data_IF_601834872798
#
_entry.id   IF_601834872798
#
_cell.length_a   1.000
_cell.length_b   1.000
_cell.length_c   1.000
_cell.angle_alpha   90.00
_cell.angle_beta   90.00
_cell.angle_gamma   90.00
#
_symmetry.space_group_name_H-M   'P 1'
#
loop_
_entity.id
_entity.type
_entity.pdbx_description
1 polymer ?
#
# COMPACT_ATOMS: atom_id res chain seq x y z
N UNK A 1 0.32 -24.73 9.91
CA UNK A 1 1.21 -23.79 11.23
C UNK A 1 0.77 -22.19 11.46
N UNK A 2 0.06 -21.97 12.59
CA UNK A 2 -0.61 -20.73 13.04
C UNK A 2 0.84 -19.70 12.21
N UNK A 3 0.42 -18.55 11.69
CA UNK A 3 1.47 -17.75 11.39
C UNK A 3 1.89 -16.94 12.85
N UNK A 4 3.36 -16.76 13.23
CA UNK A 4 3.75 -16.09 14.79
C UNK A 4 3.87 -15.47 14.65
N UNK A 5 3.40 -14.45 15.06
CA UNK A 5 3.76 -12.56 14.83
C UNK A 5 4.37 -12.47 16.26
N UNK A 6 6.16 -11.75 16.28
CA UNK A 6 6.64 -11.33 17.05
C UNK A 6 5.59 -10.60 17.87
N UNK A 7 6.26 -10.86 19.92
CA UNK A 7 5.77 -10.06 20.60
C UNK A 7 6.09 -9.20 20.49
N UNK A 8 7.43 -8.33 20.08
CA UNK A 8 7.89 -7.05 19.94
C UNK A 8 6.99 -6.22 18.68
N UNK A 9 6.19 -6.92 18.23
CA UNK A 9 5.93 -6.42 17.00
C UNK A 9 3.95 -6.53 17.89
N UNK A 10 3.23 -7.36 17.80
CA UNK A 10 2.44 -7.14 18.91
C UNK A 10 2.33 -6.11 19.75
N UNK A 11 3.13 -5.63 21.05
CA UNK A 11 3.48 -4.67 21.39
C UNK A 11 3.14 -3.47 20.71
N UNK A 12 4.34 -3.11 19.90
CA UNK A 12 3.52 -1.74 19.04
C UNK A 12 2.26 -1.41 18.32
N UNK A 13 1.24 -2.66 18.23
CA UNK A 13 0.11 -2.44 18.32
C UNK A 13 -1.06 -2.00 19.23
N UNK A 14 -0.37 -3.01 20.54
CA UNK A 14 -1.35 -2.76 21.66
C UNK A 14 -1.37 -0.94 22.06
N UNK A 15 -0.04 -0.27 22.28
CA UNK A 15 -0.14 0.98 22.00
C UNK A 15 -0.82 2.09 21.49
N UNK A 16 -1.04 1.75 20.42
CA UNK A 16 -1.00 2.54 19.29
C UNK A 16 -3.05 2.74 19.48
N UNK A 17 -3.12 4.28 20.24
CA UNK A 17 -4.41 4.71 20.14
C UNK A 17 -5.77 4.31 18.93
N UNK A 18 -7.05 4.34 19.52
CA UNK A 18 -8.22 4.27 18.66
C UNK A 18 -8.29 5.48 17.49
N UNK A 19 -7.13 6.33 17.35
CA UNK A 19 -7.26 7.43 16.59
C UNK A 19 -6.14 7.63 16.19
N UNK A 20 -5.13 6.74 15.75
CA UNK A 20 -4.18 7.09 14.85
C UNK A 20 -3.94 7.42 13.65
N UNK A 21 -5.55 7.42 13.01
CA UNK A 21 -5.95 7.92 11.48
C UNK A 21 -5.38 9.49 11.67
N UNK A 22 -5.69 10.08 12.92
CA UNK A 22 -5.93 11.51 12.98
C UNK A 22 -4.42 11.99 12.90
N UNK A 23 -3.69 11.22 12.82
CA UNK A 23 -2.19 12.25 13.38
C UNK A 23 -1.14 11.61 11.91
N UNK A 24 -2.15 10.24 10.92
CA UNK A 24 -1.55 9.57 9.64
C UNK A 24 -2.16 10.43 8.85
N UNK A 25 -3.26 11.02 8.63
CA UNK A 25 -3.94 11.88 7.24
C UNK A 25 -3.38 13.25 6.91
N UNK A 26 -2.93 14.12 7.90
CA UNK A 26 -2.64 15.01 6.98
C UNK A 26 -1.00 14.90 6.94
N UNK A 27 -0.07 13.96 7.24
CA UNK A 27 1.05 13.58 6.89
C UNK A 27 1.08 12.41 5.38
N UNK A 28 -0.07 11.89 5.46
CA UNK A 28 -0.19 11.22 4.06
C UNK A 28 -0.83 12.23 2.70
N UNK A 29 -1.65 13.02 3.24
CA UNK A 29 -2.08 14.41 2.23
C UNK A 29 -1.20 14.85 1.81
N UNK A 30 -0.12 15.66 2.74
CA UNK A 30 0.94 16.43 2.59
C UNK A 30 2.33 16.09 1.49
N UNK A 31 2.57 14.54 2.29
CA UNK A 31 2.91 13.66 1.35
C UNK A 31 3.07 13.25 -0.15
N UNK A 32 1.55 12.86 -0.36
CA UNK A 32 0.63 12.84 -1.55
C UNK A 32 1.23 14.23 -2.15
N UNK A 33 0.88 15.11 -1.81
CA UNK A 33 1.03 16.72 -2.85
C UNK A 33 2.89 16.90 -3.06
N UNK A 34 3.26 16.53 -1.70
CA UNK A 34 4.78 16.59 -2.33
C UNK A 34 5.42 15.71 -3.52
N UNK A 35 4.68 14.52 -3.46
CA UNK A 35 5.70 13.84 -4.57
C UNK A 35 5.12 14.40 -5.73
N UNK A 36 3.86 14.24 -6.05
CA UNK A 36 2.89 14.60 -7.12
C UNK A 36 2.98 15.75 -8.24
N UNK A 37 3.98 16.74 -6.88
CA UNK A 37 4.37 18.29 -7.25
C UNK A 37 5.65 17.75 -7.72
N UNK A 38 6.88 16.45 -7.72
CA UNK A 38 7.99 16.61 -7.83
C UNK A 38 7.85 15.75 -8.78
N UNK A 39 7.02 14.99 -9.33
CA UNK A 39 6.53 13.86 -10.14
C UNK A 39 6.51 14.95 -11.73
N UNK A 40 5.81 15.71 -11.31
CA UNK A 40 5.35 16.82 -12.19
C UNK A 40 6.52 17.66 -12.70
N UNK A 41 7.69 18.18 -12.06
CA UNK A 41 8.73 19.01 -11.94
C UNK A 41 9.64 18.96 -12.62
N UNK A 42 10.03 16.59 -12.54
CA UNK A 42 10.64 16.37 -12.70
C UNK A 42 10.76 15.96 -14.45
N UNK A 43 9.74 16.00 -14.82
CA UNK A 43 8.93 15.70 -15.75
C UNK A 43 9.24 13.66 -16.37
N UNK A 44 8.87 12.90 -14.86
CA UNK A 44 8.70 11.94 -14.95
C UNK A 44 7.46 11.13 -15.10
N UNK A 45 6.35 11.71 -14.98
CA UNK A 45 5.02 11.22 -15.35
C UNK A 45 4.34 12.13 -15.66
N UNK A 46 3.59 11.95 -17.35
CA UNK A 46 2.39 12.85 -17.83
C UNK A 46 1.70 13.50 -16.89
N UNK A 47 1.53 14.69 -16.88
CA UNK A 47 0.59 15.41 -15.70
C UNK A 47 -1.13 14.89 -16.21
N UNK A 48 -1.30 14.48 -17.40
CA UNK A 48 -2.62 13.93 -16.54
C UNK A 48 -2.75 12.58 -16.15
N UNK A 49 -1.88 11.47 -16.20
CA UNK A 49 -2.13 10.43 -15.46
C UNK A 49 -1.14 10.37 -13.99
N UNK A 50 -0.63 11.68 -13.88
CA UNK A 50 -0.54 12.10 -12.33
C UNK A 50 -2.01 12.82 -11.35
N UNK A 51 -2.77 13.84 -12.17
CA UNK A 51 -4.01 14.13 -11.91
C UNK A 51 -4.72 13.20 -11.26
N UNK A 52 -4.82 11.95 -12.59
CA UNK A 52 -6.17 11.07 -12.37
C UNK A 52 -5.56 10.26 -11.61
N UNK A 53 -4.73 9.64 -11.04
CA UNK A 53 -4.43 8.84 -10.25
C UNK A 53 -4.32 9.57 -8.86
N UNK A 54 -3.91 10.52 -8.14
CA UNK A 54 -4.13 12.24 -7.12
C UNK A 54 -5.49 11.19 -6.96
N UNK A 55 -6.07 12.11 -7.87
CA UNK A 55 -7.67 12.06 -7.79
C UNK A 55 -8.67 10.47 -7.12
N UNK A 56 -7.79 9.30 -7.83
CA UNK A 56 -8.34 8.34 -7.16
C UNK A 56 -7.86 7.59 -5.81
N UNK A 57 -6.92 8.05 -5.82
CA UNK A 57 -5.90 8.03 -4.51
C UNK A 57 -6.61 8.79 -2.93
N UNK A 58 -7.18 9.99 -3.55
CA UNK A 58 -7.92 10.65 -2.42
C UNK A 58 -8.98 9.77 -1.63
N UNK A 59 -9.59 8.63 -2.57
CA UNK A 59 -10.65 7.87 -1.92
C UNK A 59 -9.88 7.00 -0.37
N UNK A 60 -8.74 6.74 -0.25
CA UNK A 60 -7.67 6.24 0.72
C UNK A 60 -7.61 7.00 1.80
N UNK A 61 -7.28 8.35 1.64
CA UNK A 61 -7.89 9.74 2.37
C UNK A 61 -8.70 9.85 2.96
N UNK A 62 -9.25 9.08 4.49
CA UNK A 62 -10.27 8.97 5.01
C UNK A 62 -10.18 8.12 6.46
N UNK A 63 -10.75 8.35 7.30
CA UNK A 63 -11.10 7.86 8.67
C UNK A 63 -11.35 6.50 8.75
N UNK A 64 -10.27 5.50 9.21
CA UNK A 64 -10.23 3.88 9.14
C UNK A 64 -10.46 3.30 10.61
N UNK A 65 -10.79 2.66 10.67
CA UNK A 65 -10.88 1.58 12.19
C UNK A 65 -9.17 1.27 12.46
N UNK A 66 -8.48 1.62 12.97
CA UNK A 66 -6.98 1.16 13.11
C UNK A 66 -6.97 -0.55 13.45
N UNK A 67 -6.20 -0.65 12.24
CA UNK A 67 -5.72 -2.53 12.49
C UNK A 67 -4.09 -2.48 12.49
N UNK A 68 -3.94 -3.95 12.93
CA UNK A 68 -2.54 -4.06 12.86
C UNK A 68 -2.27 -4.55 11.06
N UNK A 69 -1.29 -3.78 11.38
CA UNK A 69 -0.98 -3.91 9.59
C UNK A 69 0.77 -4.30 9.68
N UNK A 70 0.92 -5.06 8.63
CA UNK A 70 2.95 -5.39 8.20
C UNK A 70 3.07 -3.52 7.78
N UNK A 71 1.91 -2.80 6.80
CA UNK A 71 3.06 -1.79 6.59
C UNK A 71 3.61 -1.92 5.06
N UNK A 72 4.15 -2.97 5.15
CA UNK A 72 4.88 -3.08 3.48
C UNK A 72 4.41 -4.50 2.86
N UNK A 73 2.83 -4.90 3.32
CA UNK A 73 2.69 -6.59 2.75
C UNK A 73 3.20 -6.57 1.41
N UNK A 74 4.19 -6.99 0.95
CA UNK A 74 4.66 -7.67 -0.54
C UNK A 74 4.57 -8.71 -1.04
N UNK A 75 4.11 -9.29 -1.99
CA UNK A 75 4.42 -10.95 -2.06
C UNK A 75 5.91 -11.42 -2.24
N UNK A 76 6.99 -10.56 -2.18
CA UNK A 76 8.03 -11.06 -1.95
C UNK A 76 8.56 -11.30 -0.68
N UNK A 77 7.78 -10.59 0.53
CA UNK A 77 8.26 -10.71 1.51
C UNK A 77 7.22 -12.04 2.53
N UNK A 78 6.09 -12.62 1.74
CA UNK A 78 5.70 -14.18 2.23
C UNK A 78 5.84 -14.98 1.38
N UNK A 79 6.55 -16.31 2.19
CA UNK A 79 7.16 -17.50 2.04
C UNK A 79 5.82 -18.49 2.45
N UNK A 80 6.12 -19.42 1.17
CA UNK A 80 4.98 -20.65 1.03
C UNK A 80 5.57 -21.52 0.75
N UNK A 81 4.65 -22.95 1.68
CA UNK A 81 5.35 -24.11 0.90
C UNK A 81 3.88 -24.98 0.26
N UNK A 82 4.01 -25.33 -0.56
CA UNK A 82 2.65 -25.92 -1.54
C UNK A 82 1.43 -24.47 -1.51
N UNK A 83 0.81 -25.00 -0.76
CA UNK A 83 -0.37 -24.43 -0.25
C UNK A 83 -0.74 -23.76 0.79
N UNK A 84 0.46 -23.65 1.61
CA UNK A 84 0.69 -23.04 3.16
C UNK A 84 1.64 -22.01 2.91
N UNK A 85 1.13 -20.87 3.71
CA UNK A 85 2.13 -19.71 4.26
C UNK A 85 2.92 -19.96 5.35
N UNK A 86 4.22 -20.31 5.38
CA UNK A 86 5.31 -20.68 6.08
C UNK A 86 5.68 -19.26 6.76
N UNK A 87 5.61 -18.21 6.15
CA UNK A 87 6.22 -17.50 7.16
C UNK A 87 6.43 -15.86 6.32
N UNK A 88 6.20 -15.03 7.01
CA UNK A 88 5.99 -13.52 6.14
C UNK A 88 7.53 -12.52 7.08
N UNK A 89 8.21 -12.30 6.43
CA UNK A 89 9.18 -11.41 6.93
C UNK A 89 9.01 -9.82 6.81
N UNK A 90 9.80 -8.90 7.39
CA UNK A 90 10.24 -7.38 7.00
C UNK A 90 8.86 -6.81 7.65
N UNK A 91 8.95 -6.96 8.82
CA UNK A 91 7.95 -6.30 9.59
C UNK A 91 8.10 -5.26 10.39
N UNK A 92 9.47 -4.32 9.76
CA UNK A 92 9.99 -2.83 9.56
C UNK A 92 8.90 -1.70 10.03
N UNK A 93 8.25 -1.84 9.01
CA UNK A 93 6.99 -1.25 9.24
C UNK A 93 5.65 -1.35 9.59
N UNK A 94 5.49 -2.25 10.18
CA UNK A 94 4.44 -2.96 11.28
C UNK A 94 4.27 -1.92 11.83
N UNK A 95 2.44 -1.77 12.28
CA UNK A 95 2.05 -0.95 13.06
C UNK A 95 0.80 -0.84 12.67
N UNK A 96 -0.29 -0.10 13.71
CA UNK A 96 -1.58 0.11 13.55
C UNK A 96 -1.90 1.11 12.65
N UNK A 97 -2.87 0.84 11.28
CA UNK A 97 -2.74 1.57 10.16
C UNK A 97 -4.49 1.26 9.32
N UNK A 98 -3.93 1.26 7.98
CA UNK A 98 -5.61 0.77 7.63
C UNK A 98 -5.22 -0.83 6.80
N UNK A 99 -5.95 -1.32 7.27
CA UNK A 99 -6.04 -2.59 6.95
C UNK A 99 -6.04 -3.20 5.15
N UNK A 100 -6.68 -2.56 4.86
CA UNK A 100 -7.05 -2.54 3.54
C UNK A 100 -5.45 -2.08 2.22
N UNK A 101 -4.65 -1.36 3.42
CA UNK A 101 -3.34 -0.79 2.58
C UNK A 101 -2.35 -1.95 2.53
N UNK A 102 -2.72 -2.51 3.77
CA UNK A 102 -1.80 -4.39 3.46
C UNK A 102 -2.65 -5.44 1.90
N UNK A 103 -3.89 -4.97 2.05
CA UNK A 103 -4.34 -5.78 1.15
C UNK A 103 -3.76 -4.95 -0.50
N UNK A 104 -3.36 -3.97 -0.42
CA UNK A 104 -3.87 -3.34 -1.42
C UNK A 104 -1.79 -3.37 -1.72
N UNK A 105 -1.51 -3.61 -1.20
CA UNK A 105 0.64 -3.71 -0.96
C UNK A 105 0.67 -5.25 -1.47
N UNK A 106 -0.23 -6.09 -0.81
CA UNK A 106 -0.27 -7.66 -1.56
C UNK A 106 -0.72 -7.92 -2.75
N UNK A 107 -1.49 -7.32 -3.37
CA UNK A 107 -2.23 -7.31 -4.71
C UNK A 107 -1.33 -6.00 -5.61
N UNK A 108 -0.73 -5.23 -5.61
CA UNK A 108 -0.14 -4.17 -6.52
C UNK A 108 0.43 -4.78 -7.51
N UNK A 109 0.90 -5.56 -7.50
CA UNK A 109 1.54 -6.30 -9.54
C UNK A 109 0.61 -7.31 -9.56
N UNK A 110 -0.61 -7.55 -8.66
CA UNK A 110 -1.68 -8.90 -9.21
C UNK A 110 -2.99 -8.65 -9.33
N UNK A 111 -3.72 -7.67 -9.65
CA UNK A 111 -4.84 -7.21 -9.73
C UNK A 111 -6.08 -8.46 -9.89
N UNK A 112 -5.40 -9.12 -10.72
CA UNK A 112 -6.15 -10.33 -11.09
C UNK A 112 -6.38 -11.35 -9.38
N UNK A 113 -5.46 -11.43 -8.45
CA UNK A 113 -5.62 -12.14 -7.11
C UNK A 113 -6.82 -11.20 -6.59
N UNK A 114 -6.70 -9.97 -6.55
CA UNK A 114 -7.74 -9.56 -5.46
C UNK A 114 -9.12 -9.71 -4.91
N UNK A 115 -9.45 -10.58 -5.56
CA UNK A 115 -10.82 -11.62 -5.98
C UNK A 115 -10.70 -12.24 -4.24
N UNK A 116 -9.37 -13.30 -4.54
CA UNK A 116 -9.24 -14.05 -3.91
C UNK A 116 -8.87 -14.04 -2.82
N UNK A 117 -7.96 -12.84 -2.64
CA UNK A 117 -7.36 -12.32 -1.27
C UNK A 117 -8.46 -11.65 -0.42
N UNK A 118 -9.48 -11.04 -1.07
CA UNK A 118 -10.72 -10.36 -0.15
C UNK A 118 -11.55 -11.67 0.53
N UNK A 119 -11.75 -12.35 -0.93
CA UNK A 119 -12.08 -13.83 -0.33
C UNK A 119 -11.76 -14.70 0.81
N UNK A 120 -10.46 -14.46 1.35
CA UNK A 120 -9.78 -15.26 2.39
C UNK A 120 -9.70 -14.50 3.12
N UNK A 121 -9.68 -13.02 3.13
CA UNK A 121 -9.66 -12.21 4.31
C UNK A 121 -11.03 -12.09 4.90
N UNK A 122 -12.76 -12.69 3.76
CA UNK A 122 -13.37 -13.16 5.11
C UNK A 122 -14.20 -11.49 6.46
N UNK A 123 -13.80 -10.73 5.31
CA UNK A 123 -14.79 -9.11 5.67
C UNK A 123 -15.26 -8.48 4.67
N UNK A 124 -16.10 -8.13 4.89
CA UNK A 124 -16.57 -6.80 3.68
C UNK A 124 -15.23 -5.78 3.95
N UNK A 125 -14.70 -5.67 1.96
CA UNK A 125 -13.94 -4.88 1.96
C UNK A 125 -14.18 -3.62 1.03
N UNK A 126 -14.39 -2.72 1.05
CA UNK A 126 -13.89 -1.14 0.17
C UNK A 126 -13.30 -1.89 -1.54
N UNK A 127 -13.49 -1.98 -2.49
CA UNK A 127 -12.50 -2.22 -3.31
C UNK A 127 -12.29 -1.26 -3.68
N UNK A 128 -12.86 -0.08 -3.75
CA UNK A 128 -12.65 1.39 -4.32
C UNK A 128 -11.57 1.98 -3.68
N UNK A 129 -11.50 1.88 -2.11
CA UNK A 129 -10.36 1.89 -1.66
C UNK A 129 -9.22 1.40 -1.76
N UNK A 130 -9.31 0.06 -1.86
CA UNK A 130 -7.86 -0.92 -2.23
C UNK A 130 -7.48 -0.02 -3.31
N UNK A 131 -8.19 0.11 -4.38
CA UNK A 131 -7.28 0.66 -5.42
C UNK A 131 -6.75 1.96 -4.98
N UNK A 132 -7.64 2.78 -4.60
CA UNK A 132 -7.27 3.71 -4.40
C UNK A 132 -5.83 4.19 -3.82
N UNK A 133 -5.22 3.13 -2.77
CA UNK A 133 -4.41 2.89 -1.90
C UNK A 133 -3.39 2.36 -3.08
N UNK A 134 -4.03 1.32 -4.41
CA UNK A 134 -3.28 1.01 -4.98
C UNK A 134 -2.12 2.15 -6.05
N UNK A 135 -2.94 3.12 -6.00
CA UNK A 135 -2.67 4.82 -6.67
C UNK A 135 -1.79 5.24 -6.05
N UNK A 136 -2.14 5.63 -4.42
CA UNK A 136 -1.40 6.42 -3.61
C UNK A 136 0.12 5.93 -3.47
N UNK A 137 0.11 4.13 -3.29
CA UNK A 137 1.21 3.54 -2.56
C UNK A 137 2.37 3.80 -4.00
N UNK A 138 1.88 3.77 -5.43
CA UNK A 138 2.44 3.78 -6.60
C UNK A 138 3.06 5.33 -7.06
N UNK A 139 1.86 6.66 -6.61
CA UNK A 139 2.91 8.07 -6.70
C UNK A 139 3.83 8.09 -5.72
N UNK A 140 3.24 7.79 -4.30
CA UNK A 140 4.56 8.25 -3.45
C UNK A 140 5.99 6.91 -3.65
N UNK A 141 5.87 6.05 -4.27
CA UNK A 141 7.42 4.97 -4.81
C UNK A 141 7.72 5.45 -5.38
N UNK A 142 7.40 6.02 -6.40
CA UNK A 142 8.22 6.64 -7.95
C UNK A 142 9.24 7.47 -7.65
N UNK A 143 9.22 8.03 -6.91
CA UNK A 143 10.47 9.11 -6.53
C UNK A 143 11.76 8.21 -5.87
N UNK A 144 11.19 7.32 -5.18
CA UNK A 144 11.94 6.70 -4.51
C UNK A 144 12.99 5.78 -5.20
N UNK A 145 12.30 5.08 -6.29
CA UNK A 145 12.62 4.00 -7.00
C UNK A 145 13.65 4.57 -7.80
N UNK A 146 13.48 6.13 -8.57
CA UNK A 146 14.00 6.84 -9.70
C UNK A 146 15.58 7.18 -8.85
N UNK A 147 15.37 7.64 -7.62
CA UNK A 147 16.45 8.46 -6.71
C UNK A 147 17.58 7.16 -6.68
N UNK A 148 16.99 5.76 -6.22
CA UNK A 148 17.59 4.77 -6.00
C UNK A 148 18.22 4.23 -7.27
N UNK A 149 17.62 4.34 -8.24
CA UNK A 149 18.23 3.47 -10.08
C UNK A 149 17.66 2.38 -10.29
N UNK A 150 16.04 2.41 -9.51
CA UNK A 150 15.29 1.40 -10.61
C UNK A 150 14.71 1.83 -11.04
N UNK A 151 13.95 1.54 -12.30
CA UNK A 151 12.80 1.77 -13.19
C UNK A 151 11.65 1.13 -12.96
N UNK A 152 10.95 2.65 -12.58
CA UNK A 152 9.28 2.42 -12.50
C UNK A 152 8.65 1.91 -13.38
N UNK A 153 8.94 2.11 -14.42
CA UNK A 153 8.55 1.94 -15.51
C UNK A 153 8.99 0.00 -16.36
N UNK A 154 9.31 -0.63 -15.20
CA UNK A 154 9.09 -2.15 -15.80
C UNK A 154 8.16 -3.48 -15.33
N UNK A 155 8.08 -4.19 -16.35
CA UNK A 155 6.61 -4.54 -16.34
C UNK A 155 6.22 -4.85 -15.31
N UNK A 156 4.84 -4.89 -14.63
CA UNK A 156 4.34 -5.03 -13.53
C UNK A 156 5.31 -3.99 -12.54
N UNK A 157 5.83 -2.92 -12.37
CA UNK A 157 5.66 -1.87 -11.53
C UNK A 157 4.66 -1.00 -11.10
N UNK A 158 5.34 0.13 -10.81
CA UNK A 158 4.42 1.16 -10.12
C UNK A 158 3.57 2.06 -11.36
N UNK A 159 4.26 1.81 -12.88
CA UNK A 159 4.35 3.08 -13.50
C UNK A 159 3.06 2.37 -13.91
N UNK A 160 3.14 1.04 -14.43
CA UNK A 160 2.00 0.03 -15.21
C UNK A 160 0.48 -0.19 -14.37
N UNK A 161 0.77 -0.13 -12.74
CA UNK A 161 -0.03 0.23 -12.00
C UNK A 161 -1.02 1.22 -12.21
N UNK A 162 -0.06 2.67 -12.41
CA UNK A 162 -1.12 3.81 -12.74
C UNK A 162 -1.71 4.07 -13.81
N UNK A 163 -0.95 3.11 -14.79
CA UNK A 163 -1.76 3.44 -16.41
C UNK A 163 -3.03 2.27 -16.53
N UNK A 164 -3.38 1.44 -15.50
CA UNK A 164 -3.85 0.76 -15.85
C UNK A 164 -5.45 1.09 -14.71
N UNK A 165 -5.44 2.62 -14.80
CA UNK A 165 -5.90 3.41 -14.06
C UNK A 165 -6.97 4.27 -14.74
N UNK A 166 -6.31 4.33 -16.04
CA UNK A 166 -6.85 5.42 -16.95
C UNK A 166 -7.91 5.07 -17.94
#
# INVERSE_FOLDING_TARGET
>A
MPLVIPEAVRRKAEVAGALAWLDELPSLVSELEEECAWLLANEVLPGELVSRNREVAEAALRPWPPAFTHGDLQVAHVFVDGDEVTGVIDWSEAGPGDALYDLASLTLGHPEHLGDVVAGYGKDVDLDVVRAWWSMRSLLAIRWLVEHGFDPAAPGCEIDVLRARM
#
